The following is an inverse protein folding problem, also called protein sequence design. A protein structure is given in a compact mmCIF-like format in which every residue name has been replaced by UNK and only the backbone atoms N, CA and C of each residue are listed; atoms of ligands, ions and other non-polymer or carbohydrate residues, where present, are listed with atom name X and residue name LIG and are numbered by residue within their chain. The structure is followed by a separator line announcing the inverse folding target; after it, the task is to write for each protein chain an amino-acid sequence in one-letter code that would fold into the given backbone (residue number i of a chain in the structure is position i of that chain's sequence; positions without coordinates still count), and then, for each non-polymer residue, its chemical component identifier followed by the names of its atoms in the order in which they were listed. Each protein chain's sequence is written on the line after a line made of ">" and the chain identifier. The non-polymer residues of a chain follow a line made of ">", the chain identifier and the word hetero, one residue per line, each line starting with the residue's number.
data_IF_635275217545
#
_entry.id   IF_635275217545
#
_cell.length_a   1.000
_cell.length_b   1.000
_cell.length_c   1.000
_cell.angle_alpha   90.00
_cell.angle_beta   90.00
_cell.angle_gamma   90.00
#
_symmetry.space_group_name_H-M   'P 1'
#
loop_
_entity.id
_entity.type
_entity.pdbx_description
1 polymer ?
#
# COMPACT_ATOMS: atom_id res chain seq x y z
N UNK A 1 27.97 -3.44 8.29
CA UNK A 1 27.09 -3.78 9.34
C UNK A 1 25.98 -3.72 8.84
N UNK A 2 25.55 -2.69 8.13
CA UNK A 2 24.25 -2.92 7.49
C UNK A 2 24.19 -3.90 6.55
N UNK A 3 25.26 -4.05 5.62
CA UNK A 3 25.28 -4.68 4.17
C UNK A 3 25.25 -6.53 4.94
N UNK A 4 25.74 -6.49 6.53
CA UNK A 4 26.15 -8.25 6.95
C UNK A 4 24.58 -8.73 7.42
N UNK A 5 23.45 -7.53 8.00
CA UNK A 5 22.31 -7.43 8.50
C UNK A 5 21.12 -8.04 7.17
N UNK A 6 21.41 -7.43 6.00
CA UNK A 6 20.47 -7.55 4.82
C UNK A 6 21.13 -8.82 4.37
N UNK A 7 22.70 -9.43 4.26
CA UNK A 7 22.33 -10.50 4.06
C UNK A 7 21.90 -11.74 4.54
N UNK A 8 21.95 -11.71 5.84
CA UNK A 8 21.36 -12.59 7.05
C UNK A 8 20.02 -12.21 7.11
N UNK A 9 19.56 -11.57 6.49
CA UNK A 9 18.11 -11.18 6.40
C UNK A 9 17.32 -12.60 5.11
N UNK A 10 18.34 -12.40 4.09
CA UNK A 10 18.13 -12.94 3.03
C UNK A 10 18.17 -14.27 2.89
N UNK A 11 18.96 -14.80 3.46
CA UNK A 11 19.40 -16.43 3.80
C UNK A 11 18.89 -16.58 5.01
N UNK A 12 18.22 -16.13 5.90
CA UNK A 12 17.26 -17.00 6.78
C UNK A 12 15.80 -16.74 6.76
N UNK A 13 15.02 -16.33 5.81
CA UNK A 13 14.16 -16.53 5.24
C UNK A 13 13.63 -16.68 3.63
N UNK A 14 12.51 -17.81 3.59
CA UNK A 14 12.07 -18.53 2.52
C UNK A 14 11.52 -16.99 1.32
N UNK A 15 11.55 -17.39 0.11
CA UNK A 15 11.71 -16.32 -0.64
C UNK A 15 10.03 -16.14 -1.02
N UNK A 16 9.62 -16.08 -0.15
CA UNK A 16 8.18 -16.22 -0.26
C UNK A 16 7.96 -15.48 1.17
N UNK A 17 8.31 -15.42 2.01
CA UNK A 17 8.65 -14.64 3.30
C UNK A 17 9.19 -12.82 3.29
N UNK A 18 10.69 -13.27 2.69
CA UNK A 18 11.18 -12.12 2.25
C UNK A 18 10.21 -11.32 1.40
N UNK A 19 9.15 -11.82 0.55
CA UNK A 19 7.98 -11.32 -0.16
C UNK A 19 7.40 -10.45 0.68
N UNK A 20 7.05 -11.46 1.70
CA UNK A 20 5.95 -10.51 2.43
C UNK A 20 6.23 -8.83 2.96
N UNK A 21 7.25 -8.99 3.75
CA UNK A 21 8.39 -8.43 3.67
C UNK A 21 8.41 -7.35 3.11
N UNK A 22 9.15 -7.26 1.60
CA UNK A 22 9.23 -6.26 1.06
C UNK A 22 7.63 -5.54 0.18
N UNK A 23 6.70 -6.46 0.22
CA UNK A 23 5.36 -6.17 0.81
C UNK A 23 4.73 -4.89 1.40
N UNK A 24 5.50 -5.24 2.69
CA UNK A 24 5.09 -4.54 3.55
C UNK A 24 5.51 -3.29 3.06
N UNK A 25 6.79 -3.07 3.19
CA UNK A 25 7.72 -1.77 2.87
C UNK A 25 7.23 -1.19 1.65
N UNK A 26 6.79 -1.93 0.58
CA UNK A 26 6.20 -1.56 -0.43
C UNK A 26 4.46 -0.25 -0.09
N UNK A 27 3.85 -1.02 1.16
CA UNK A 27 2.97 -0.60 1.52
C UNK A 27 3.42 0.62 2.24
N UNK A 28 4.25 0.81 3.20
CA UNK A 28 4.93 1.48 3.81
C UNK A 28 5.07 3.26 2.74
N UNK A 29 5.73 2.62 1.82
CA UNK A 29 6.72 4.25 0.54
C UNK A 29 5.05 4.47 0.01
N UNK A 30 4.31 3.70 -0.67
CA UNK A 30 2.80 4.14 -1.26
C UNK A 30 2.17 5.19 -0.63
N UNK A 31 1.96 4.82 1.10
CA UNK A 31 1.72 5.79 1.88
C UNK A 31 2.16 7.21 1.50
N UNK A 32 3.75 6.79 1.90
CA UNK A 32 4.27 8.20 1.93
C UNK A 32 3.73 9.42 1.09
N UNK A 33 3.64 8.38 -0.23
CA UNK A 33 3.31 9.09 -2.03
C UNK A 33 1.86 9.78 -1.57
N UNK A 34 1.08 9.10 -0.77
CA UNK A 34 -0.34 8.96 -0.87
C UNK A 34 -0.63 10.27 0.18
N UNK A 35 0.11 10.16 1.41
CA UNK A 35 -0.04 11.56 2.65
C UNK A 35 1.06 12.58 2.76
N UNK A 36 1.93 12.05 1.73
CA UNK A 36 3.01 13.25 2.54
C UNK A 36 3.76 13.82 0.80
N UNK A 37 3.78 13.15 -0.05
CA UNK A 37 4.48 13.76 -1.27
C UNK A 37 4.56 12.58 -2.68
N UNK A 38 3.13 13.08 -3.86
CA UNK A 38 2.63 14.71 -3.23
C UNK A 38 1.88 14.88 -2.05
N UNK A 39 1.04 13.47 -1.67
CA UNK A 39 0.25 14.19 -0.53
C UNK A 39 -1.06 14.23 -0.50
N UNK A 40 -1.70 14.41 -2.05
CA UNK A 40 -3.15 14.74 -2.24
C UNK A 40 -4.32 13.81 -2.12
N UNK A 41 -3.77 12.67 -1.65
CA UNK A 41 -5.00 11.29 -1.52
C UNK A 41 -6.26 11.61 -1.36
N UNK A 42 -6.05 11.84 0.29
CA UNK A 42 -7.12 11.44 1.35
C UNK A 42 -8.26 13.03 0.00
N UNK A 43 -7.37 14.41 0.11
CA UNK A 43 -8.56 15.15 -0.60
C UNK A 43 -9.36 14.74 -2.19
N UNK A 44 -8.65 14.17 -2.68
CA UNK A 44 -9.00 13.54 -3.87
C UNK A 44 -9.80 12.63 -3.62
N UNK A 45 -9.81 11.34 -3.06
CA UNK A 45 -10.22 10.29 -2.82
C UNK A 45 -11.76 10.97 -2.32
N UNK A 46 -11.81 11.93 -1.41
CA UNK A 46 -12.69 12.49 -0.62
C UNK A 46 -13.83 13.03 -2.10
N UNK A 47 -13.14 13.84 -2.62
CA UNK A 47 -13.73 14.78 -3.31
C UNK A 47 -14.63 13.89 -4.74
N UNK A 48 -13.61 12.95 -5.26
CA UNK A 48 -13.89 12.24 -6.56
C UNK A 48 -14.31 11.05 -6.33
N UNK A 49 -14.32 10.41 -5.24
CA UNK A 49 -15.28 8.97 -5.07
C UNK A 49 -16.59 9.49 -4.42
N UNK A 50 -16.09 9.84 -3.01
CA UNK A 50 -17.07 10.24 -2.33
C UNK A 50 -18.64 11.53 -2.80
N UNK A 51 -17.33 12.58 -3.52
CA UNK A 51 -18.44 13.38 -3.75
C UNK A 51 -18.68 14.61 -2.64
N UNK A 52 -17.35 14.62 -1.45
CA UNK A 52 -17.80 14.88 -0.01
C UNK A 52 -18.16 16.46 -0.21
N UNK A 53 -18.65 17.03 0.39
CA UNK A 53 -18.76 18.78 0.39
C UNK A 53 -17.41 19.52 1.53
N UNK A 54 -17.05 18.20 2.11
CA UNK A 54 -15.71 17.93 3.14
C UNK A 54 -14.80 17.64 2.89
N UNK A 55 -14.19 17.89 1.74
CA UNK A 55 -13.22 16.82 0.85
C UNK A 55 -11.69 17.00 1.63
N UNK A 56 -11.23 17.63 2.78
CA UNK A 56 -10.18 17.90 3.42
C UNK A 56 -10.73 16.95 4.50
N UNK A 57 -11.51 16.44 5.14
CA UNK A 57 -12.13 15.90 6.23
C UNK A 57 -13.17 14.87 6.60
N UNK A 58 -13.54 14.59 5.64
CA UNK A 58 -14.78 13.80 5.34
C UNK A 58 -14.65 12.81 3.96
N UNK A 59 -15.26 11.62 3.42
CA UNK A 59 -15.10 10.85 4.82
C UNK A 59 -13.52 10.13 5.09
N UNK A 60 -12.56 10.43 4.41
CA UNK A 60 -10.84 10.01 4.84
C UNK A 60 -10.95 10.86 5.03
N UNK A 61 -10.18 11.04 6.83
CA UNK A 61 -9.60 12.06 7.43
C UNK A 61 -8.41 10.90 8.31
N UNK A 62 -7.55 12.02 9.48
CA UNK A 62 -6.69 11.34 9.87
C UNK A 62 -6.98 9.94 11.00
N UNK A 63 -8.29 9.92 11.68
CA UNK A 63 -8.75 9.11 12.26
C UNK A 63 -8.85 7.65 11.76
N UNK A 64 -9.85 8.03 10.13
CA UNK A 64 -10.37 7.06 9.67
C UNK A 64 -8.92 6.39 8.79
N UNK A 65 -7.91 7.04 8.30
CA UNK A 65 -7.20 7.09 7.73
C UNK A 65 -5.75 5.87 8.41
N UNK A 66 -6.14 6.37 10.03
CA UNK A 66 -5.04 5.38 11.08
C UNK A 66 -5.30 4.25 11.00
N UNK A 67 -6.99 4.24 11.08
CA UNK A 67 -7.43 2.93 11.42
C UNK A 67 -7.19 2.09 9.64
N UNK A 68 -7.80 2.38 8.73
CA UNK A 68 -7.55 1.66 7.63
C UNK A 68 -5.63 1.55 7.01
N UNK A 69 -4.98 2.13 7.37
CA UNK A 69 -3.77 2.06 6.97
C UNK A 69 -2.36 1.41 8.25
N UNK A 70 -2.99 1.97 9.19
CA UNK A 70 -2.46 1.22 10.38
C UNK A 70 -3.01 -0.12 10.98
N UNK A 71 -4.14 -0.13 11.38
CA UNK A 71 -5.12 -0.81 11.60
C UNK A 71 -5.15 -1.83 11.12
N UNK A 72 -5.83 -1.73 9.99
CA UNK A 72 -6.13 -3.01 9.11
C UNK A 72 -4.96 -3.44 7.78
N UNK A 73 -4.45 -2.26 7.34
CA UNK A 73 -3.52 -2.47 6.29
C UNK A 73 -1.99 -2.99 7.03
N UNK A 74 -1.27 -1.61 7.74
CA UNK A 74 0.39 -2.55 8.31
C UNK A 74 0.30 -3.39 9.12
N UNK A 75 -0.81 -3.89 10.07
CA UNK A 75 -1.01 -5.10 10.45
C UNK A 75 -1.19 -6.09 9.89
N UNK A 76 -1.87 -6.44 8.63
CA UNK A 76 -2.42 -7.70 7.78
C UNK A 76 -1.09 -7.57 7.03
N UNK A 77 -0.58 -7.05 6.77
CA UNK A 77 0.85 -6.88 5.36
C UNK A 77 2.13 -7.09 6.75
N UNK A 78 1.84 -6.93 8.12
CA UNK A 78 3.02 -7.41 8.89
C UNK A 78 2.52 -9.07 9.63
N UNK A 79 1.46 -9.10 10.06
CA UNK A 79 1.29 -10.61 9.77
C UNK A 79 1.11 -11.60 8.85
N UNK A 80 1.27 -11.40 7.75
CA UNK A 80 1.54 -12.16 6.68
C UNK A 80 2.79 -12.49 6.50
N UNK A 81 4.05 -11.12 6.83
CA UNK A 81 5.14 -11.64 6.95
C UNK A 81 5.62 -12.14 8.01
N UNK A 82 5.48 -12.27 9.46
CA UNK A 82 5.70 -12.88 10.56
C UNK A 82 5.15 -14.36 10.20
N UNK A 83 4.37 -14.33 9.69
CA UNK A 83 3.46 -16.04 10.36
C UNK A 83 3.68 -16.38 8.61
N UNK A 84 4.20 -16.24 7.64
CA UNK A 84 5.06 -16.54 6.38
C UNK A 84 3.77 -17.57 5.69
N UNK A 85 4.34 -19.16 5.41
CA UNK A 85 3.87 -20.13 5.13
C UNK A 85 3.20 -20.46 5.96
N UNK A 86 3.20 -20.76 7.43
CA UNK A 86 1.94 -21.07 8.18
C UNK A 86 0.44 -20.17 7.85
N UNK A 87 0.37 -19.25 7.27
CA UNK A 87 -1.17 -18.70 7.00
C UNK A 87 -0.54 -17.88 5.36
N UNK A 88 -0.66 -19.10 4.55
CA UNK A 88 -0.63 -18.53 3.14
C UNK A 88 -1.51 -17.77 2.62
N UNK A 89 -3.17 -17.71 3.21
CA UNK A 89 -3.82 -16.85 3.00
C UNK A 89 -3.77 -15.68 3.40
N UNK A 90 -3.19 -15.36 4.41
CA UNK A 90 -2.87 -13.91 4.89
C UNK A 90 -1.93 -12.98 3.58
N UNK A 91 -0.98 -13.53 3.08
CA UNK A 91 -0.30 -13.41 2.03
C UNK A 91 -1.22 -13.06 0.70
N UNK A 92 -1.61 -13.62 0.42
CA UNK A 92 -2.54 -13.84 -0.77
C UNK A 92 -3.61 -12.45 -0.40
N UNK A 93 -3.96 -12.47 0.49
CA UNK A 93 -5.22 -11.08 1.05
C UNK A 93 -4.15 -10.02 0.77
N UNK A 94 -2.98 -10.14 1.16
CA UNK A 94 -2.21 -8.61 1.20
C UNK A 94 -2.12 -8.44 0.03
N UNK A 95 -1.33 -9.58 -1.10
CA UNK A 95 -1.05 -9.65 -2.58
C UNK A 95 -2.68 -8.79 -3.38
N UNK A 96 -3.91 -9.72 -2.98
CA UNK A 96 -4.96 -8.97 -3.88
C UNK A 96 -4.90 -7.50 -2.98
N UNK A 97 -4.65 -7.20 -1.96
CA UNK A 97 -4.81 -5.67 -1.91
C UNK A 97 -3.93 -4.82 -2.79
N UNK A 98 -2.84 -5.47 -2.96
CA UNK A 98 -1.70 -4.90 -3.51
C UNK A 98 -1.90 -4.82 -4.90
N UNK A 99 -2.60 -5.56 -5.54
CA UNK A 99 -3.34 -5.63 -6.75
C UNK A 99 -4.44 -4.78 -7.27
N UNK A 100 -5.18 -4.90 -6.17
CA UNK A 100 -6.23 -3.45 -6.07
C UNK A 100 -5.90 -2.53 -5.75
N UNK A 101 -4.53 -2.00 -5.55
CA UNK A 101 -4.10 -0.44 -5.24
C UNK A 101 -3.46 -0.26 -6.28
N UNK A 102 -2.67 -1.16 -7.64
CA UNK A 102 -2.17 -1.18 -8.76
C UNK A 102 -3.14 -0.69 -9.64
N UNK A 103 -4.73 -1.39 -9.74
CA UNK A 103 -5.24 -1.23 -10.63
C UNK A 103 -6.32 0.15 -10.38
N UNK A 104 -6.64 0.24 -9.04
CA UNK A 104 -6.82 1.53 -8.11
C UNK A 104 -6.50 2.67 -8.84
N UNK A 105 -4.80 2.91 -8.49
CA UNK A 105 -3.99 4.26 -8.71
C UNK A 105 -3.99 4.27 -10.42
N UNK A 106 -3.63 2.90 -11.11
CA UNK A 106 -3.36 3.16 -12.64
C UNK A 106 -4.36 3.88 -13.54
N UNK A 107 -6.15 3.58 -12.87
CA UNK A 107 -7.03 3.47 -14.20
C UNK A 107 -8.13 4.14 -13.31
N UNK A 108 -8.37 3.72 -12.20
CA UNK A 108 -9.50 3.92 -11.66
C UNK A 108 -9.39 5.17 -11.03
N UNK A 109 -8.93 6.16 -10.21
CA UNK A 109 -8.63 7.41 -9.71
C UNK A 109 -8.17 8.60 -10.91
N UNK A 110 -7.68 7.52 -12.05
CA UNK A 110 -6.74 8.89 -12.85
C UNK A 110 -8.50 8.91 -14.09
N UNK A 111 -9.09 7.91 -14.42
CA UNK A 111 -10.12 8.07 -15.17
C UNK A 111 -11.07 8.96 -14.19
N UNK A 112 -11.76 8.93 -13.17
CA UNK A 112 -12.61 9.53 -12.13
C UNK A 112 -12.13 10.81 -12.11
N UNK A 113 -10.90 10.98 -11.67
CA UNK A 113 -10.17 12.67 -11.37
C UNK A 113 -9.98 13.36 -12.89
N UNK A 114 -10.14 12.46 -13.97
CA UNK A 114 -9.61 13.44 -15.33
C UNK A 114 -8.31 13.48 -15.34
N UNK A 115 -7.35 12.99 -14.51
CA UNK A 115 -6.00 13.15 -14.11
C UNK A 115 -5.49 12.30 -14.88
N UNK A 116 -4.12 12.54 -14.85
CA UNK A 116 -3.04 11.44 -15.40
C UNK A 116 -2.45 11.06 -14.07
N UNK A 117 -1.79 11.60 -13.24
CA UNK A 117 -1.67 11.14 -12.02
C UNK A 117 -2.54 11.53 -10.98
N UNK A 118 -2.41 10.48 -10.05
CA UNK A 118 -2.82 11.12 -8.45
C UNK A 118 -1.55 10.42 -7.14
N UNK A 119 -1.54 10.64 -6.32
CA UNK A 119 -0.65 10.27 -5.33
C UNK A 119 -1.26 8.61 -5.08
N UNK A 120 0.17 8.17 -4.91
CA UNK A 120 -0.09 6.31 -4.77
C UNK A 120 0.26 5.93 -6.26
N UNK A 121 0.30 6.30 -7.17
CA UNK A 121 0.70 5.65 -8.47
C UNK A 121 1.42 5.34 -8.97
N UNK A 122 3.17 6.45 -8.45
CA UNK A 122 4.51 6.12 -8.86
C UNK A 122 4.55 4.94 -7.91
N UNK A 123 4.20 4.52 -6.45
CA UNK A 123 4.86 3.71 -6.02
C UNK A 123 3.69 2.24 -6.52
N UNK A 124 2.74 2.22 -7.21
CA UNK A 124 1.95 1.25 -7.79
C UNK A 124 2.44 0.88 -8.72
N UNK A 125 3.17 1.80 -9.73
CA UNK A 125 3.94 1.48 -10.94
C UNK A 125 5.25 0.29 -9.95
N UNK A 126 6.57 1.09 -9.33
CA UNK A 126 7.23 0.86 -9.37
C UNK A 126 7.44 -0.21 -8.48
N UNK A 127 6.63 -0.47 -7.00
CA UNK A 127 6.99 -1.46 -6.36
C UNK A 127 5.73 -2.08 -5.92
N UNK A 128 4.47 -1.92 -6.13
CA UNK A 128 3.48 -2.53 -6.08
C UNK A 128 3.51 -3.42 -7.15
N UNK A 129 3.24 -3.27 -8.15
CA UNK A 129 3.16 -4.31 -9.52
C UNK A 129 4.41 -5.21 -9.26
N UNK A 130 5.73 -4.76 -8.99
CA UNK A 130 7.24 -6.21 -9.06
C UNK A 130 6.53 -6.98 -7.74
N UNK A 131 6.03 -6.62 -7.06
CA UNK A 131 5.98 -7.62 -5.53
C UNK A 131 4.83 -8.36 -5.60
N UNK A 132 3.64 -7.94 -6.92
CA UNK A 132 2.36 -8.58 -6.85
C UNK A 132 2.52 -9.71 -8.62
N UNK A 133 3.67 -9.59 -9.64
CA UNK A 133 3.50 -10.51 -10.84
C UNK A 133 5.11 -10.67 -10.60
#
# INVERSE_FOLDING_TARGET
>A
MPVTLMHAFFFTHSTYQFLMWLSLGTLFLHQLEEYRSPGTFPAMLNRVMFKSDHPLYYPLNTNTALVINVGIGWLSYFLAAVFAERFLWLGLATILVSCGNVVAHLLMFNVKAKSFYNAGMATSIFLFAPCTF
#
